data_IF_181153373815
#
_entry.id   IF_181153373815
#
_cell.length_a   1.000
_cell.length_b   1.000
_cell.length_c   1.000
_cell.angle_alpha   90.00
_cell.angle_beta   90.00
_cell.angle_gamma   90.00
#
_symmetry.space_group_name_H-M   'P 1'
#
loop_
_entity.id
_entity.type
_entity.pdbx_description
1 polymer ?
#
# COMPACT_ATOMS: atom_id res chain seq x y z
N UNK A 1 14.98 -6.98 2.49
CA UNK A 1 13.78 -6.36 2.31
C UNK A 1 13.64 -4.87 2.49
N UNK A 2 12.00 -4.58 1.82
CA UNK A 2 11.81 -3.41 1.56
C UNK A 2 10.17 -3.35 2.33
N UNK A 3 10.36 -2.44 3.58
CA UNK A 3 8.83 -2.85 4.46
C UNK A 3 8.01 -0.99 4.07
N UNK A 4 6.60 -1.55 3.52
CA UNK A 4 6.20 -0.29 3.72
C UNK A 4 5.25 0.25 5.27
N UNK A 5 5.69 1.38 5.52
CA UNK A 5 4.97 2.08 6.90
C UNK A 5 3.98 2.93 6.48
N UNK A 6 2.85 2.66 6.38
CA UNK A 6 1.63 3.17 6.41
C UNK A 6 1.21 4.14 6.94
N UNK A 7 1.17 3.91 8.39
CA UNK A 7 1.30 5.10 9.00
C UNK A 7 2.35 6.62 8.72
N UNK A 8 3.43 6.07 8.16
CA UNK A 8 4.26 6.51 7.28
C UNK A 8 4.02 7.96 5.95
N UNK A 9 3.15 6.94 5.09
CA UNK A 9 2.74 7.22 4.46
C UNK A 9 1.37 8.21 4.23
N UNK A 10 0.79 7.69 5.43
CA UNK A 10 -0.98 8.90 5.64
C UNK A 10 -0.27 9.64 6.32
N UNK A 11 0.71 9.55 7.30
CA UNK A 11 1.47 11.22 7.97
C UNK A 11 1.80 11.81 7.25
N UNK A 12 1.55 13.60 6.94
CA UNK A 12 1.79 14.41 6.01
C UNK A 12 0.98 14.61 4.36
N UNK A 13 0.31 13.08 4.67
CA UNK A 13 -1.26 13.29 3.28
C UNK A 13 -2.05 14.36 4.04
N UNK A 14 -1.98 15.41 3.70
CA UNK A 14 -3.30 16.61 4.23
C UNK A 14 -4.20 16.72 3.53
N UNK A 15 -3.50 16.39 2.07
CA UNK A 15 -4.36 16.66 0.94
C UNK A 15 -5.29 15.43 0.64
N UNK A 16 -6.47 15.94 -0.30
CA UNK A 16 -7.51 14.31 -0.37
C UNK A 16 -6.62 13.88 -1.62
N UNK A 17 -6.04 12.50 -1.74
CA UNK A 17 -5.97 12.09 -2.93
C UNK A 17 -3.95 11.77 -2.99
N UNK A 18 -3.56 12.66 -1.72
CA UNK A 18 -2.23 12.34 -1.56
C UNK A 18 -1.26 10.96 -1.05
N UNK A 19 -1.84 10.52 -0.12
CA UNK A 19 -1.58 9.60 0.03
C UNK A 19 -2.10 8.07 -0.90
N UNK A 20 -2.80 8.51 -2.24
CA UNK A 20 -3.27 7.53 -3.34
C UNK A 20 -2.05 7.30 -3.73
N UNK A 21 -1.45 9.08 -4.26
CA UNK A 21 -0.27 9.18 -5.03
C UNK A 21 1.00 9.06 -4.60
N UNK A 22 0.95 8.75 -3.38
CA UNK A 22 2.32 8.13 -3.03
C UNK A 22 2.42 6.84 -2.95
N UNK A 23 1.39 5.98 -2.64
CA UNK A 23 0.94 4.50 -3.01
C UNK A 23 1.65 3.85 -4.03
N UNK A 24 0.67 4.60 -5.35
CA UNK A 24 1.04 4.14 -6.68
C UNK A 24 2.19 4.75 -6.82
N UNK A 25 2.99 6.08 -6.79
CA UNK A 25 5.02 6.04 -6.85
C UNK A 25 5.60 4.85 -6.08
N UNK A 26 4.91 4.30 -5.17
CA UNK A 26 6.00 3.03 -4.32
C UNK A 26 5.43 1.67 -5.38
N UNK A 27 4.89 1.76 -5.97
CA UNK A 27 4.27 0.19 -6.31
C UNK A 27 5.31 0.70 -7.85
N UNK A 28 4.89 1.71 -8.46
CA UNK A 28 5.48 1.81 -9.88
C UNK A 28 6.99 1.51 -9.83
N UNK A 29 7.85 2.23 -8.40
CA UNK A 29 9.21 2.02 -8.29
C UNK A 29 10.09 0.39 -8.01
N UNK A 30 8.19 -0.22 -7.21
CA UNK A 30 8.83 -1.56 -6.78
C UNK A 30 9.07 -2.22 -8.69
N UNK A 31 7.74 -1.83 -9.68
CA UNK A 31 7.37 -2.53 -10.08
C UNK A 31 8.92 -2.13 -11.50
N UNK A 32 9.51 -0.80 -11.14
CA UNK A 32 10.85 -0.65 -12.08
C UNK A 32 11.56 -1.17 -11.90
N UNK A 33 11.95 -1.91 -10.85
CA UNK A 33 13.31 -2.13 -10.20
C UNK A 33 13.68 -3.12 -10.86
N UNK A 34 15.31 -2.86 -11.01
CA UNK A 34 16.13 -4.29 -11.97
C UNK A 34 16.22 -5.14 -11.02
N UNK A 35 15.96 -5.14 -9.80
CA UNK A 35 15.85 -6.46 -8.90
C UNK A 35 14.49 -7.07 -8.21
N UNK A 36 14.09 -8.11 -8.32
CA UNK A 36 12.87 -8.36 -7.65
C UNK A 36 12.55 -7.55 -6.46
N UNK A 37 11.48 -7.29 -5.88
CA UNK A 37 11.31 -6.43 -4.91
C UNK A 37 10.23 -7.47 -4.07
N UNK A 38 10.36 -7.70 -2.93
CA UNK A 38 9.44 -8.29 -2.03
C UNK A 38 8.77 -7.10 -0.89
N UNK A 39 7.90 -6.78 -0.98
CA UNK A 39 7.30 -5.75 -0.21
C UNK A 39 6.49 -6.44 1.17
N UNK A 40 6.60 -5.89 2.02
CA UNK A 40 6.82 -6.35 3.22
C UNK A 40 5.67 -5.25 4.25
N UNK A 41 4.60 -5.82 4.58
CA UNK A 41 3.37 -4.78 4.82
C UNK A 41 2.70 -5.60 5.93
N UNK A 42 2.92 -4.67 7.27
CA UNK A 42 2.81 -4.98 8.52
C UNK A 42 1.23 -4.41 8.72
N UNK A 43 0.15 -4.65 9.56
CA UNK A 43 -0.81 -4.52 10.22
C UNK A 43 -1.91 -4.20 8.83
N UNK A 44 -2.02 -5.07 7.94
CA UNK A 44 -2.69 -4.85 6.56
C UNK A 44 -4.26 -4.48 6.73
N UNK A 45 -4.57 -4.78 7.90
CA UNK A 45 -5.54 -4.19 8.18
C UNK A 45 -6.37 -2.87 8.01
N UNK A 46 -4.70 -2.15 8.56
CA UNK A 46 -5.25 -0.62 8.16
C UNK A 46 -5.40 -0.34 6.32
N UNK A 47 -4.90 -1.36 5.46
CA UNK A 47 -5.40 -0.88 4.08
C UNK A 47 -6.56 -0.88 3.94
N UNK A 48 -7.14 -2.00 4.36
CA UNK A 48 -8.55 -2.16 4.14
C UNK A 48 -9.51 -1.76 4.74
N UNK A 49 -9.16 -1.16 5.28
CA UNK A 49 -10.51 -0.43 6.61
C UNK A 49 -10.24 1.15 7.07
N UNK A 50 -9.30 1.58 6.30
CA UNK A 50 -9.35 2.75 6.31
C UNK A 50 -10.26 3.73 5.23
N UNK A 51 -11.01 2.52 5.10
CA UNK A 51 -12.35 3.49 3.78
C UNK A 51 -13.63 3.61 4.86
N UNK A 52 -13.41 3.24 6.09
CA UNK A 52 -15.04 3.63 7.15
C UNK A 52 -14.91 4.71 7.58
N UNK A 53 -14.19 5.82 7.50
CA UNK A 53 -14.27 7.24 7.19
C UNK A 53 -14.52 8.00 6.14
N UNK A 54 -15.45 8.64 5.80
CA UNK A 54 -15.80 9.25 4.71
C UNK A 54 -14.96 10.12 4.13
N UNK A 55 -13.68 9.70 3.10
CA UNK A 55 -13.10 10.45 2.62
C UNK A 55 -11.35 9.61 2.75
N UNK A 56 -11.39 8.49 3.60
CA UNK A 56 -10.63 7.37 3.82
C UNK A 56 -9.99 6.62 2.35
N UNK A 57 -8.86 6.83 2.36
CA UNK A 57 -8.28 6.06 0.80
C UNK A 57 -8.03 4.67 0.72
N UNK A 58 -8.98 4.07 -0.55
CA UNK A 58 -9.48 2.84 -0.56
C UNK A 58 -7.86 2.07 -1.31
N UNK A 59 -6.52 1.85 -0.43
CA UNK A 59 -5.10 1.43 -0.60
C UNK A 59 -4.79 -0.10 -1.38
N UNK A 60 -6.55 -0.72 -0.53
CA UNK A 60 -6.60 -2.13 -1.23
C UNK A 60 -6.63 -2.15 -2.87
N UNK A 61 -7.49 -1.28 -3.58
CA UNK A 61 -8.52 -0.85 -4.52
C UNK A 61 -7.00 -0.76 -5.34
N UNK A 62 -5.89 0.08 -5.42
CA UNK A 62 -4.35 0.63 -6.08
C UNK A 62 -3.48 -0.83 -5.96
N UNK A 63 -3.75 -1.51 -4.66
CA UNK A 63 -2.87 -3.03 -4.71
C UNK A 63 -3.26 -4.12 -5.60
N UNK A 64 -5.04 -4.25 -5.62
CA UNK A 64 -5.44 -5.82 -6.30
C UNK A 64 -4.62 -6.00 -7.42
N UNK A 65 -4.87 -4.54 -8.96
CA UNK A 65 -4.61 -4.55 -9.82
C UNK A 65 -2.92 -5.42 -9.87
N UNK A 66 -2.32 -4.87 -9.22
CA UNK A 66 -0.37 -4.92 -9.41
C UNK A 66 -0.32 -6.73 -9.04
N UNK A 67 -1.42 -6.97 -7.79
CA UNK A 67 -1.73 -8.66 -6.93
C UNK A 67 -1.47 -9.34 -8.42
N UNK A 68 -2.79 -8.71 -8.86
CA UNK A 68 -3.34 -9.78 -9.88
C UNK A 68 -2.78 -9.93 -11.12
N UNK A 69 -1.89 -9.10 -11.65
CA UNK A 69 -0.88 -9.20 -12.89
C UNK A 69 0.30 -9.84 -12.22
N UNK A 70 0.64 -10.46 -11.12
CA UNK A 70 1.89 -10.36 -10.63
C UNK A 70 2.88 -9.27 -10.64
N UNK A 71 2.82 -8.49 -10.64
CA UNK A 71 3.65 -6.91 -11.30
C UNK A 71 4.35 -7.28 -9.79
N UNK A 72 3.61 -6.77 -8.93
CA UNK A 72 3.82 -7.14 -7.16
C UNK A 72 3.78 -8.33 -6.13
N UNK A 73 4.64 -8.44 -5.75
CA UNK A 73 5.15 -9.61 -4.78
C UNK A 73 5.12 -9.23 -3.55
N UNK A 74 4.13 -9.62 -2.39
CA UNK A 74 3.94 -8.86 -0.98
C UNK A 74 3.60 -10.54 -0.02
N UNK A 75 4.11 -10.13 1.21
CA UNK A 75 3.70 -10.42 2.26
C UNK A 75 2.94 -9.44 3.40
N UNK A 76 1.75 -9.87 3.62
CA UNK A 76 1.44 -9.06 4.61
C UNK A 76 1.22 -9.76 5.92
N UNK A 77 1.22 -8.92 6.87
CA UNK A 77 0.93 -9.50 8.43
C UNK A 77 -0.14 -8.54 8.79
N UNK A 78 -1.53 -9.65 9.57
CA UNK A 78 -2.41 -8.96 10.37
C UNK A 78 -2.60 -9.83 11.58
N UNK A 79 -3.52 -8.91 12.76
CA UNK A 79 -4.05 -9.73 14.01
C UNK A 79 -5.33 -10.20 13.45
N UNK A 80 -5.65 -11.48 14.07
CA UNK A 80 -6.85 -12.25 13.58
C UNK A 80 -7.57 -11.28 14.75
N UNK A 81 -8.36 -10.22 14.30
CA UNK A 81 -9.63 -9.94 14.82
C UNK A 81 -11.08 -10.73 15.21
#
# INVERSE_FOLDING_TARGET
>A
MRTLDLGLLQAGAGVKGEFEQRLKNIIEAVQQSPSPVLLFIDEAHTIIGAGNQAGGADAANLLKPALARGELRTIAATTPE
#
